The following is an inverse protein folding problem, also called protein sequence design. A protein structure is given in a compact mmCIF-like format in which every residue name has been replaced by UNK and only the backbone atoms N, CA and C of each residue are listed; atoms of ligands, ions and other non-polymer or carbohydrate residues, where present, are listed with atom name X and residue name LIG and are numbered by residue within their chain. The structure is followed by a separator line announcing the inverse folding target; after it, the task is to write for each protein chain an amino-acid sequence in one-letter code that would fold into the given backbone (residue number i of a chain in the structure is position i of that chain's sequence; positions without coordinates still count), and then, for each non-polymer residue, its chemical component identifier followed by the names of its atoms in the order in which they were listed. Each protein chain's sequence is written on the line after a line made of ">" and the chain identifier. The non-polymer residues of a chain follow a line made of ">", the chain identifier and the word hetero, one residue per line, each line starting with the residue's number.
data_IF_607656668568
#
_entry.id   IF_607656668568
#
_cell.length_a   1.000
_cell.length_b   1.000
_cell.length_c   1.000
_cell.angle_alpha   90.00
_cell.angle_beta   90.00
_cell.angle_gamma   90.00
#
_symmetry.space_group_name_H-M   'P 1'
#
loop_
_entity.id
_entity.type
_entity.pdbx_description
1 polymer ?
#
# COMPACT_ATOMS: atom_id res chain seq x y z
N UNK A 1 37.89 -32.76 -23.78
CA UNK A 1 37.41 -33.90 -24.71
C UNK A 1 35.90 -33.89 -24.57
N UNK A 2 35.12 -34.30 -25.29
CA UNK A 2 33.39 -34.46 -25.57
C UNK A 2 33.37 -35.93 -24.77
N UNK A 3 33.04 -36.12 -23.78
CA UNK A 3 32.66 -37.71 -23.14
C UNK A 3 31.72 -38.31 -24.13
N UNK A 4 31.98 -39.23 -24.78
CA UNK A 4 31.06 -40.70 -25.68
C UNK A 4 30.67 -41.49 -24.43
N UNK A 5 29.26 -41.18 -24.75
CA UNK A 5 27.90 -41.88 -24.17
C UNK A 5 27.69 -43.22 -24.57
N UNK A 6 28.32 -44.37 -23.50
CA UNK A 6 27.65 -45.63 -24.22
C UNK A 6 26.27 -46.48 -23.37
N UNK A 7 25.09 -46.55 -23.65
CA UNK A 7 24.07 -46.96 -23.36
C UNK A 7 24.38 -48.98 -22.61
N UNK A 8 24.36 -49.12 -21.65
CA UNK A 8 24.28 -50.32 -21.54
C UNK A 8 23.20 -50.87 -21.50
N UNK A 9 23.28 -52.41 -22.21
CA UNK A 9 22.26 -53.09 -22.40
C UNK A 9 22.26 -54.18 -21.90
N UNK A 10 21.35 -55.55 -21.63
CA UNK A 10 21.34 -56.60 -20.43
C UNK A 10 22.44 -57.28 -21.27
N UNK A 11 23.20 -57.97 -20.46
CA UNK A 11 23.85 -59.24 -21.16
C UNK A 11 24.77 -59.54 -22.45
N UNK A 12 26.36 -59.25 -22.28
CA UNK A 12 26.73 -59.29 -23.39
C UNK A 12 28.08 -60.55 -22.23
N UNK A 13 27.59 -61.85 -22.16
CA UNK A 13 28.14 -63.24 -22.01
C UNK A 13 29.77 -63.41 -22.30
N UNK A 14 31.20 -62.35 -22.14
CA UNK A 14 32.20 -62.81 -22.83
C UNK A 14 33.39 -61.60 -22.80
N UNK A 15 32.97 -60.50 -21.99
CA UNK A 15 34.04 -59.50 -22.17
C UNK A 15 35.28 -59.10 -20.46
N UNK A 16 36.03 -59.55 -21.20
CA UNK A 16 37.20 -59.55 -20.15
C UNK A 16 37.10 -58.13 -19.04
N UNK A 17 36.65 -57.85 -18.39
CA UNK A 17 36.54 -56.62 -17.12
C UNK A 17 37.77 -55.74 -17.24
N UNK A 18 39.14 -56.21 -17.11
CA UNK A 18 39.74 -55.35 -17.14
C UNK A 18 40.47 -54.66 -18.43
N UNK A 19 40.44 -55.20 -19.32
CA UNK A 19 40.68 -54.83 -20.70
C UNK A 19 39.58 -53.75 -21.17
N UNK A 20 38.24 -54.12 -20.80
CA UNK A 20 37.53 -52.98 -20.85
C UNK A 20 37.59 -52.05 -20.16
N UNK A 21 37.76 -52.14 -18.44
CA UNK A 21 38.23 -50.60 -18.22
C UNK A 21 39.33 -50.06 -18.64
N UNK A 22 40.54 -50.59 -19.30
CA UNK A 22 41.57 -49.79 -19.63
C UNK A 22 41.36 -49.16 -20.93
N UNK A 23 40.45 -49.73 -21.86
CA UNK A 23 39.84 -48.97 -22.94
C UNK A 23 38.65 -47.59 -22.66
N UNK A 24 37.70 -48.00 -21.36
CA UNK A 24 37.32 -47.13 -21.10
C UNK A 24 38.02 -45.61 -20.21
N UNK A 25 39.25 -45.87 -19.73
CA UNK A 25 40.00 -44.84 -19.22
C UNK A 25 40.48 -44.27 -20.25
N UNK A 26 41.16 -44.67 -21.02
CA UNK A 26 41.98 -44.33 -22.36
C UNK A 26 40.56 -42.72 -23.24
N UNK A 27 39.39 -43.53 -23.19
CA UNK A 27 38.63 -43.21 -24.01
C UNK A 27 38.04 -41.84 -23.30
N UNK A 28 37.93 -42.04 -21.73
CA UNK A 28 36.46 -40.81 -21.14
C UNK A 28 35.55 -41.47 -21.63
N UNK A 29 35.18 -42.72 -21.50
CA UNK A 29 33.49 -42.80 -21.69
C UNK A 29 32.93 -43.14 -20.30
N UNK A 30 31.40 -42.36 -21.29
CA UNK A 30 30.35 -42.27 -19.93
C UNK A 30 29.26 -43.52 -20.17
N UNK A 31 28.78 -44.01 -18.86
CA UNK A 31 27.93 -44.76 -19.42
C UNK A 31 26.71 -44.55 -18.66
N UNK A 32 25.34 -45.00 -19.91
CA UNK A 32 23.87 -44.53 -19.06
C UNK A 32 23.15 -45.70 -19.21
N UNK A 33 21.98 -45.71 -18.72
CA UNK A 33 20.99 -47.07 -18.57
C UNK A 33 20.15 -46.64 -18.96
N UNK A 34 19.51 -47.11 -19.89
CA UNK A 34 18.10 -47.01 -20.65
C UNK A 34 16.64 -46.76 -19.63
N UNK A 35 16.61 -47.81 -18.17
CA UNK A 35 16.08 -48.25 -17.30
C UNK A 35 16.36 -48.68 -15.81
N UNK A 36 16.25 -47.80 -14.98
CA UNK A 36 16.89 -48.52 -13.26
C UNK A 36 16.59 -49.45 -13.35
N UNK A 37 16.31 -50.83 -13.75
CA UNK A 37 16.20 -52.12 -13.49
C UNK A 37 16.68 -52.80 -14.38
N UNK A 38 17.60 -52.10 -15.16
CA UNK A 38 18.84 -53.07 -15.85
C UNK A 38 19.51 -53.73 -15.15
N UNK A 39 19.65 -55.02 -15.40
CA UNK A 39 20.88 -55.36 -14.36
C UNK A 39 22.36 -55.61 -14.96
N UNK A 40 23.01 -54.53 -14.12
CA UNK A 40 24.13 -54.47 -14.46
C UNK A 40 25.34 -55.20 -13.49
N UNK A 41 25.97 -56.09 -13.80
CA UNK A 41 27.15 -56.38 -13.16
C UNK A 41 27.87 -55.99 -12.00
N UNK A 42 27.58 -55.72 -10.90
CA UNK A 42 28.21 -54.94 -9.63
C UNK A 42 29.76 -54.80 -9.97
N UNK A 43 30.65 -55.44 -10.39
CA UNK A 43 31.70 -54.93 -10.80
C UNK A 43 32.04 -53.91 -12.16
N UNK A 44 31.03 -53.76 -12.33
CA UNK A 44 31.13 -52.72 -13.75
C UNK A 44 30.54 -51.13 -13.25
N UNK A 45 29.69 -51.38 -12.06
CA UNK A 45 28.88 -50.15 -11.23
C UNK A 45 30.13 -49.50 -10.01
N UNK A 46 30.93 -50.43 -9.53
CA UNK A 46 31.95 -50.57 -9.03
C UNK A 46 32.82 -49.80 -9.86
N UNK A 47 33.31 -49.56 -11.03
CA UNK A 47 34.25 -49.25 -11.53
C UNK A 47 33.71 -48.13 -12.37
N UNK A 48 32.54 -48.05 -12.88
CA UNK A 48 32.08 -46.72 -13.23
C UNK A 48 32.20 -45.45 -11.91
N UNK A 49 31.54 -46.10 -10.58
CA UNK A 49 31.38 -45.42 -9.57
C UNK A 49 32.81 -44.52 -9.46
N UNK A 50 33.89 -45.41 -9.20
CA UNK A 50 35.07 -45.03 -8.33
C UNK A 50 35.91 -44.10 -10.03
N UNK A 51 35.46 -44.06 -11.38
CA UNK A 51 36.25 -43.34 -12.49
C UNK A 51 35.11 -42.46 -12.99
N UNK A 52 34.02 -42.09 -11.86
CA UNK A 52 32.97 -40.55 -12.41
C UNK A 52 32.61 -41.22 -13.98
N UNK A 53 32.39 -42.50 -14.53
CA UNK A 53 31.81 -42.97 -15.79
C UNK A 53 30.84 -42.84 -15.91
N UNK A 54 29.63 -42.65 -15.36
CA UNK A 54 28.84 -42.54 -15.70
C UNK A 54 27.38 -41.18 -15.79
N UNK A 55 26.95 -41.48 -16.89
CA UNK A 55 26.08 -39.92 -17.41
C UNK A 55 25.14 -39.72 -15.61
N UNK A 56 25.51 -38.20 -15.51
CA UNK A 56 24.97 -37.59 -14.19
C UNK A 56 23.46 -37.30 -14.73
N UNK A 57 22.46 -38.15 -14.33
CA UNK A 57 20.62 -38.57 -14.58
C UNK A 57 20.66 -38.98 -13.45
N UNK A 58 18.93 -39.17 -13.49
CA UNK A 58 18.31 -39.80 -12.20
C UNK A 58 18.77 -41.39 -12.33
N UNK A 59 18.69 -41.93 -13.43
CA UNK A 59 18.41 -43.58 -13.59
C UNK A 59 19.28 -43.55 -12.84
N UNK A 60 21.12 -43.36 -13.85
CA UNK A 60 21.90 -43.66 -12.86
C UNK A 60 22.36 -43.22 -11.78
N UNK A 61 22.37 -42.55 -11.10
CA UNK A 61 22.32 -41.61 -9.77
C UNK A 61 21.59 -42.99 -8.73
N UNK A 62 20.25 -42.98 -9.05
CA UNK A 62 19.30 -44.32 -8.52
C UNK A 62 20.28 -45.93 -8.48
N UNK A 63 20.76 -45.80 -9.62
CA UNK A 63 21.47 -46.96 -9.67
C UNK A 63 22.56 -47.55 -8.93
N UNK A 64 23.37 -46.20 -8.60
CA UNK A 64 24.81 -46.12 -8.01
C UNK A 64 24.24 -45.91 -6.63
N UNK A 65 23.15 -45.58 -6.01
CA UNK A 65 22.69 -45.17 -4.63
C UNK A 65 22.06 -46.10 -4.30
N UNK A 66 21.60 -47.28 -4.99
CA UNK A 66 21.15 -48.68 -4.66
C UNK A 66 22.20 -49.90 -4.41
N UNK A 67 23.39 -49.46 -5.23
CA UNK A 67 24.02 -50.47 -4.94
C UNK A 67 25.58 -50.46 -4.04
N UNK A 68 25.68 -48.79 -3.81
CA UNK A 68 26.45 -48.66 -2.59
C UNK A 68 25.67 -48.43 -1.32
N UNK A 69 24.48 -48.09 -1.30
CA UNK A 69 23.76 -47.91 -0.18
C UNK A 69 22.42 -48.61 -0.11
N UNK A 70 22.88 -50.17 -0.30
CA UNK A 70 21.71 -51.05 -0.05
C UNK A 70 21.07 -51.09 0.93
N UNK A 71 21.29 -50.77 2.20
CA UNK A 71 20.48 -50.43 3.48
C UNK A 71 19.77 -49.57 3.67
N UNK A 72 19.93 -47.99 2.28
CA UNK A 72 19.05 -47.32 2.58
C UNK A 72 18.15 -47.38 1.39
N UNK A 73 17.76 -48.95 0.56
CA UNK A 73 16.78 -49.29 -0.57
C UNK A 73 15.75 -48.26 -0.74
N UNK A 74 15.05 -47.75 0.76
CA UNK A 74 13.61 -47.36 0.89
C UNK A 74 14.38 -45.51 0.25
N UNK A 75 15.39 -44.85 0.79
CA UNK A 75 16.07 -43.44 0.84
C UNK A 75 16.09 -42.74 -0.89
N UNK A 76 16.86 -44.25 -2.12
CA UNK A 76 16.79 -43.56 -3.09
C UNK A 76 15.57 -42.62 -3.57
N UNK A 77 14.40 -43.07 -3.16
CA UNK A 77 12.79 -42.28 -3.85
C UNK A 77 12.39 -41.27 -2.85
N UNK A 78 13.37 -41.34 -1.80
CA UNK A 78 12.49 -40.32 -0.65
C UNK A 78 12.90 -38.86 -1.10
N UNK A 79 12.01 -38.06 -0.40
CA UNK A 79 12.23 -36.54 -0.26
C UNK A 79 13.61 -36.41 0.22
N UNK A 80 14.14 -35.60 0.07
CA UNK A 80 15.54 -35.06 0.69
C UNK A 80 16.91 -35.76 0.13
N UNK A 81 16.77 -36.29 -0.92
CA UNK A 81 17.56 -36.35 -1.93
C UNK A 81 19.57 -36.07 -1.34
N UNK A 82 19.48 -34.84 -1.73
CA UNK A 82 20.47 -34.62 -1.99
C UNK A 82 21.12 -34.09 -0.45
N UNK A 83 20.06 -33.73 0.47
CA UNK A 83 20.67 -34.07 1.66
C UNK A 83 21.16 -35.39 2.50
N UNK A 84 20.54 -35.92 1.67
CA UNK A 84 20.73 -37.75 2.19
C UNK A 84 22.36 -38.19 1.53
N UNK A 85 22.73 -37.56 0.48
CA UNK A 85 23.85 -37.73 -0.44
C UNK A 85 25.20 -37.27 0.00
N UNK A 86 24.67 -35.80 0.83
CA UNK A 86 25.47 -35.40 1.63
C UNK A 86 26.19 -35.44 2.77
N UNK A 87 24.81 -36.27 3.90
CA UNK A 87 25.07 -36.78 4.83
C UNK A 87 25.38 -38.44 4.70
N UNK A 88 25.67 -38.92 3.36
CA UNK A 88 26.12 -40.22 3.42
C UNK A 88 28.13 -40.17 2.99
N UNK A 89 28.17 -41.54 3.33
CA UNK A 89 30.25 -41.85 2.94
C UNK A 89 30.30 -41.70 1.78
N UNK A 90 29.59 -41.10 0.70
CA UNK A 90 29.71 -41.45 -0.87
C UNK A 90 30.66 -40.20 -1.28
N UNK A 91 31.93 -40.29 -0.91
CA UNK A 91 32.67 -38.75 -1.09
C UNK A 91 33.09 -38.89 -2.70
N UNK A 92 33.05 -40.08 -3.35
CA UNK A 92 33.37 -40.21 -4.81
C UNK A 92 32.20 -39.61 -5.56
N UNK A 93 31.03 -39.72 -4.94
CA UNK A 93 29.51 -39.18 -5.53
C UNK A 93 29.44 -37.46 -5.25
N UNK A 94 30.11 -37.11 -3.89
CA UNK A 94 29.70 -35.80 -3.98
C UNK A 94 30.93 -34.96 -4.46
N UNK A 95 32.17 -35.53 -4.71
CA UNK A 95 32.86 -34.92 -5.80
C UNK A 95 32.86 -34.70 -6.62
N UNK A 96 32.05 -35.86 -7.56
CA UNK A 96 31.55 -35.83 -8.58
C UNK A 96 30.73 -35.21 -8.74
N UNK A 97 29.13 -34.82 -7.98
CA UNK A 97 28.32 -33.63 -8.30
C UNK A 97 29.12 -32.55 -7.85
N UNK A 98 29.91 -31.96 -7.04
CA UNK A 98 30.34 -30.69 -6.68
C UNK A 98 31.15 -30.26 -8.31
N UNK A 99 31.38 -30.97 -9.00
CA UNK A 99 32.18 -30.92 -10.06
C UNK A 99 31.19 -30.79 -11.29
N UNK A 100 30.51 -31.13 -11.01
CA UNK A 100 29.13 -30.82 -12.20
C UNK A 100 27.64 -30.19 -11.96
N UNK A 101 28.06 -29.60 -10.69
CA UNK A 101 26.97 -29.08 -9.99
C UNK A 101 25.26 -28.34 -10.46
N UNK A 102 25.67 -27.77 -11.50
CA UNK A 102 24.78 -27.16 -12.80
C UNK A 102 23.69 -28.24 -13.40
N UNK A 103 24.79 -28.92 -13.42
CA UNK A 103 23.97 -30.51 -14.14
C UNK A 103 22.85 -30.88 -13.35
N UNK A 104 23.85 -31.66 -12.12
CA UNK A 104 23.39 -31.96 -10.89
C UNK A 104 21.59 -31.35 -10.74
N UNK A 105 22.15 -30.00 -10.46
CA UNK A 105 20.54 -29.23 -9.77
C UNK A 105 19.53 -29.21 -10.65
N UNK A 106 19.94 -28.58 -12.35
CA UNK A 106 19.59 -28.18 -13.76
C UNK A 106 18.80 -29.49 -13.81
N UNK A 107 19.41 -30.71 -13.99
CA UNK A 107 18.86 -31.85 -14.45
C UNK A 107 18.42 -33.09 -13.55
N UNK A 108 18.57 -33.21 -12.19
CA UNK A 108 18.24 -34.01 -11.26
C UNK A 108 17.64 -33.12 -10.31
N UNK A 109 18.08 -32.52 -9.84
CA UNK A 109 17.39 -31.72 -8.27
C UNK A 109 16.03 -31.12 -8.34
N UNK A 110 15.95 -30.11 -9.59
CA UNK A 110 15.20 -29.32 -10.12
C UNK A 110 13.45 -30.65 -10.52
N UNK A 111 13.97 -31.69 -11.36
CA UNK A 111 12.99 -32.41 -11.70
C UNK A 111 12.44 -33.52 -11.05
N UNK A 112 12.70 -33.46 -9.49
CA UNK A 112 11.95 -34.66 -8.48
C UNK A 112 10.70 -34.19 -8.04
N UNK A 113 9.78 -34.66 -7.87
CA UNK A 113 8.21 -33.99 -7.52
C UNK A 113 7.65 -33.82 -6.40
N UNK A 114 8.82 -34.18 -5.45
CA UNK A 114 8.31 -34.70 -3.96
C UNK A 114 9.73 -33.89 -3.40
N UNK A 115 10.06 -32.88 -3.62
CA UNK A 115 11.36 -32.17 -3.06
C UNK A 115 10.80 -31.39 -1.07
N UNK A 116 9.81 -32.33 -1.28
CA UNK A 116 9.44 -31.25 0.15
C UNK A 116 10.18 -32.30 1.80
N UNK A 117 11.66 -32.39 1.58
CA UNK A 117 12.26 -32.80 2.87
C UNK A 117 13.47 -32.17 2.55
N UNK A 118 14.17 -31.66 1.76
CA UNK A 118 15.43 -31.56 1.48
C UNK A 118 16.02 -30.19 2.89
N UNK A 119 16.86 -30.23 3.22
CA UNK A 119 17.24 -29.42 4.83
C UNK A 119 17.52 -28.68 4.40
N UNK A 120 17.10 -27.37 5.12
CA UNK A 120 17.75 -25.79 5.05
C UNK A 120 19.24 -25.69 4.78
N UNK A 121 20.27 -26.92 5.15
CA UNK A 121 21.29 -26.00 4.93
C UNK A 121 21.72 -26.95 3.27
N UNK A 122 21.04 -27.98 3.29
CA UNK A 122 21.10 -28.26 1.67
C UNK A 122 20.90 -27.29 0.63
N UNK A 123 19.36 -26.31 1.16
CA UNK A 123 18.96 -25.46 -0.08
C UNK A 123 19.53 -24.06 0.11
N UNK A 124 20.63 -24.27 1.02
CA UNK A 124 21.11 -22.89 1.14
C UNK A 124 22.45 -23.01 0.37
N UNK A 125 23.52 -24.11 0.57
CA UNK A 125 24.37 -24.79 -0.36
C UNK A 125 24.14 -24.40 -1.58
N UNK A 126 22.90 -24.87 -2.42
CA UNK A 126 22.45 -24.26 -3.91
C UNK A 126 21.74 -23.12 -3.98
N UNK A 127 21.55 -22.13 -3.38
CA UNK A 127 21.12 -20.87 -3.69
C UNK A 127 22.47 -20.19 -3.27
N UNK A 128 23.39 -20.44 -2.37
CA UNK A 128 24.65 -19.76 -2.35
C UNK A 128 25.45 -20.28 -3.21
N UNK A 129 25.59 -21.04 -3.92
CA UNK A 129 26.52 -21.56 -4.47
C UNK A 129 26.76 -20.11 -5.67
N UNK A 130 27.91 -20.15 -5.85
CA UNK A 130 28.84 -19.59 -7.16
C UNK A 130 28.98 -19.72 -8.21
N UNK A 131 28.67 -21.27 -8.32
CA UNK A 131 29.08 -21.90 -9.57
C UNK A 131 27.74 -22.23 -10.14
N UNK A 132 26.36 -21.63 -9.99
CA UNK A 132 25.33 -21.92 -10.22
C UNK A 132 24.73 -21.21 -11.27
N UNK A 133 23.95 -21.11 -11.92
CA UNK A 133 23.25 -19.79 -12.84
C UNK A 133 22.42 -19.41 -12.16
N UNK A 134 22.17 -17.97 -12.05
CA UNK A 134 20.83 -17.48 -11.70
C UNK A 134 19.47 -18.06 -11.66
N UNK A 135 19.73 -18.31 -13.41
CA UNK A 135 18.27 -18.83 -13.77
C UNK A 135 18.04 -20.44 -12.50
N UNK A 136 18.98 -21.58 -12.57
CA UNK A 136 18.79 -22.50 -11.95
C UNK A 136 18.51 -22.58 -10.74
N UNK A 137 19.00 -21.37 -9.95
CA UNK A 137 18.62 -20.73 -8.17
C UNK A 137 17.24 -20.65 -8.44
N UNK A 138 16.72 -19.35 -9.56
CA UNK A 138 15.30 -19.06 -9.37
C UNK A 138 14.39 -20.60 -10.28
N UNK A 139 14.95 -21.31 -10.55
CA UNK A 139 14.17 -22.59 -10.60
C UNK A 139 14.05 -23.37 -9.72
N UNK A 140 14.88 -23.35 -8.85
CA UNK A 140 14.87 -23.97 -7.18
C UNK A 140 13.88 -23.36 -6.27
N UNK A 141 13.76 -22.02 -6.16
CA UNK A 141 12.88 -21.56 -5.50
C UNK A 141 11.33 -21.85 -5.87
N UNK A 142 10.95 -21.78 -7.20
CA UNK A 142 9.79 -22.09 -7.88
C UNK A 142 9.20 -23.17 -7.89
N UNK A 143 10.43 -24.40 -7.87
CA UNK A 143 9.57 -25.92 -7.98
C UNK A 143 10.11 -26.42 -6.75
N UNK A 144 10.30 -26.18 -5.80
CA UNK A 144 10.60 -26.38 -4.35
C UNK A 144 9.88 -26.35 -3.39
N UNK A 145 9.68 -26.79 -2.69
CA UNK A 145 8.74 -26.31 -1.09
C UNK A 145 9.78 -26.15 -0.21
N UNK A 146 10.24 -25.15 0.66
CA UNK A 146 11.21 -25.06 1.51
C UNK A 146 10.60 -23.83 2.08
N UNK A 147 10.99 -23.50 3.35
CA UNK A 147 11.37 -22.33 4.07
C UNK A 147 12.81 -21.87 4.92
N UNK A 148 12.93 -20.89 4.68
CA UNK A 148 15.06 -20.70 5.11
C UNK A 148 13.91 -19.59 6.53
N UNK A 149 14.55 -20.29 7.67
CA UNK A 149 13.97 -19.76 9.03
C UNK A 149 14.44 -18.13 8.98
N UNK A 150 16.01 -17.53 8.30
CA UNK A 150 16.01 -16.14 8.38
C UNK A 150 16.49 -15.98 6.97
N UNK A 151 15.94 -14.65 6.31
CA UNK A 151 16.56 -14.38 4.40
C UNK A 151 17.61 -13.97 4.55
N UNK A 152 18.97 -13.70 5.77
CA UNK A 152 19.86 -13.14 5.54
C UNK A 152 21.15 -14.25 5.82
N UNK A 153 20.66 -15.39 5.36
CA UNK A 153 21.21 -16.80 5.35
C UNK A 153 21.36 -16.91 3.91
N UNK A 154 20.40 -16.29 3.09
CA UNK A 154 21.18 -16.59 1.44
C UNK A 154 21.91 -15.04 1.22
N UNK A 155 22.41 -15.60 0.88
CA UNK A 155 23.86 -14.10 0.51
C UNK A 155 23.60 -13.52 -1.18
N UNK A 156 22.57 -14.57 -1.89
CA UNK A 156 22.54 -13.82 -3.19
C UNK A 156 20.89 -12.91 -3.12
N UNK A 157 21.44 -11.47 -2.90
CA UNK A 157 19.99 -10.70 -2.45
C UNK A 157 19.09 -10.17 -3.59
N UNK A 158 19.30 -10.88 -4.77
CA UNK A 158 18.90 -10.46 -5.83
C UNK A 158 18.05 -11.63 -5.78
N UNK A 159 18.10 -12.47 -4.98
CA UNK A 159 17.04 -13.76 -5.28
C UNK A 159 15.50 -13.44 -3.98
N UNK A 160 16.04 -12.20 -2.79
CA UNK A 160 15.27 -12.15 -1.89
C UNK A 160 13.84 -11.80 -2.24
N UNK A 161 13.63 -11.57 -3.34
CA UNK A 161 11.89 -10.71 -3.93
C UNK A 161 11.65 -12.37 -4.30
N UNK A 162 12.13 -13.32 -5.16
CA UNK A 162 11.58 -14.13 -5.58
C UNK A 162 10.71 -15.13 -4.32
N UNK A 163 11.97 -14.90 -3.28
CA UNK A 163 11.67 -15.61 -1.43
C UNK A 163 10.59 -15.44 -1.07
N UNK A 164 10.56 -13.81 -1.17
CA UNK A 164 9.14 -13.33 -0.70
C UNK A 164 8.08 -13.53 -1.18
N UNK A 165 8.04 -13.51 -2.53
CA UNK A 165 7.10 -13.76 -3.75
C UNK A 165 5.90 -15.43 -3.17
N UNK A 166 7.36 -15.68 -3.22
CA UNK A 166 6.99 -17.49 -2.93
C UNK A 166 6.69 -17.93 -1.38
N UNK A 167 6.43 -17.13 -0.70
CA UNK A 167 6.75 -17.53 0.78
C UNK A 167 7.87 -18.54 1.44
N UNK A 168 9.11 -18.41 0.66
CA UNK A 168 9.88 -19.32 1.17
C UNK A 168 10.76 -18.87 2.48
N UNK A 169 10.30 -18.19 3.08
CA UNK A 169 10.92 -17.42 4.18
C UNK A 169 9.95 -17.50 5.20
N UNK A 170 10.36 -17.83 6.25
CA UNK A 170 9.29 -17.93 7.89
C UNK A 170 9.08 -16.52 8.34
N UNK A 171 7.57 -16.32 8.25
CA UNK A 171 6.82 -15.32 8.75
C UNK A 171 7.24 -14.58 9.82
N UNK A 172 8.26 -14.30 10.30
CA UNK A 172 9.23 -13.09 11.32
C UNK A 172 9.23 -11.77 11.30
N UNK A 173 9.27 -11.03 12.07
CA UNK A 173 9.05 -9.38 12.13
C UNK A 173 10.97 -9.23 12.03
N UNK A 174 11.42 -10.10 12.04
CA UNK A 174 13.03 -9.91 11.73
C UNK A 174 13.11 -9.85 10.54
N UNK A 175 12.95 -11.00 9.74
CA UNK A 175 12.68 -11.17 8.14
C UNK A 175 11.95 -9.98 7.12
N UNK A 176 11.14 -9.55 7.78
CA UNK A 176 10.64 -8.51 7.33
C UNK A 176 11.37 -7.26 7.62
N UNK A 177 11.88 -6.90 8.56
CA UNK A 177 12.86 -6.04 8.60
C UNK A 177 14.52 -6.02 7.92
N UNK A 178 14.99 -6.93 8.01
CA UNK A 178 15.99 -7.39 7.16
C UNK A 178 15.74 -7.20 5.61
N UNK A 179 14.71 -7.72 5.34
CA UNK A 179 14.28 -7.26 3.91
C UNK A 179 14.00 -5.94 3.78
N UNK A 180 13.16 -5.42 4.26
CA UNK A 180 12.59 -3.82 4.23
C UNK A 180 13.83 -3.04 3.97
N UNK A 181 14.68 -3.05 5.07
CA UNK A 181 16.02 -2.46 5.60
C UNK A 181 17.60 -2.96 4.30
N UNK A 182 17.26 -3.79 3.69
CA UNK A 182 17.89 -3.58 2.64
C UNK A 182 18.33 -2.52 1.35
N UNK A 183 19.09 -2.45 0.95
CA UNK A 183 19.72 -0.82 0.65
C UNK A 183 19.25 -1.18 -0.89
N UNK A 184 19.43 -2.38 -1.67
CA UNK A 184 18.97 -2.98 -3.06
C UNK A 184 17.22 -2.57 -3.36
N UNK A 185 16.33 -2.22 -2.17
CA UNK A 185 14.96 -1.96 -1.76
C UNK A 185 14.83 -0.81 -1.41
N UNK A 186 15.26 -0.06 -1.05
CA UNK A 186 15.91 1.37 -0.88
C UNK A 186 15.36 2.08 -1.71
N UNK A 187 14.34 2.61 -2.65
CA UNK A 187 13.98 3.54 -3.41
C UNK A 187 13.55 4.32 -2.79
N UNK A 188 13.68 5.68 -3.64
CA UNK A 188 13.15 6.68 -3.39
C UNK A 188 11.67 7.27 -3.29
N UNK A 189 11.00 5.81 -4.30
CA UNK A 189 9.58 6.29 -3.89
C UNK A 189 8.78 4.84 -3.35
N UNK A 190 8.83 3.97 -2.38
CA UNK A 190 8.64 3.02 -2.06
C UNK A 190 9.60 2.77 -0.59
N UNK A 191 10.09 3.22 -0.28
CA UNK A 191 11.17 3.45 1.15
C UNK A 191 11.18 1.94 1.65
N UNK A 192 11.50 0.93 0.62
CA UNK A 192 11.69 -0.66 1.17
C UNK A 192 10.24 -1.58 0.96
N UNK A 193 9.08 -1.02 0.86
CA UNK A 193 8.20 -1.22 0.44
C UNK A 193 7.92 -2.00 -1.25
N UNK A 194 8.41 -2.61 -1.55
CA UNK A 194 8.57 -3.26 -2.62
C UNK A 194 6.76 -4.40 -2.73
N UNK A 195 6.89 -4.50 -4.12
CA UNK A 195 5.98 -5.63 -4.44
C UNK A 195 5.84 -7.25 -4.06
N UNK A 196 7.36 -7.67 -4.01
CA UNK A 196 7.55 -8.93 -3.58
C UNK A 196 6.92 -8.58 -2.13
N UNK A 197 7.38 -7.46 -1.00
CA UNK A 197 7.24 -7.47 0.69
C UNK A 197 5.44 -7.39 0.59
N UNK A 198 4.97 -6.70 -0.80
CA UNK A 198 3.64 -6.79 -0.32
C UNK A 198 2.82 -7.65 -0.43
N UNK A 199 3.58 -8.56 -1.75
CA UNK A 199 2.78 -9.84 -1.83
C UNK A 199 2.48 -10.72 -0.39
N UNK A 200 3.86 -10.81 0.13
CA UNK A 200 4.27 -11.79 1.27
C UNK A 200 3.33 -11.08 2.09
N UNK A 201 3.21 -9.98 2.54
CA UNK A 201 2.10 -9.70 3.86
C UNK A 201 1.02 -9.79 3.92
N UNK A 202 0.44 -10.08 2.10
CA UNK A 202 -0.68 -10.00 1.90
C UNK A 202 -1.14 -11.30 2.17
N UNK A 203 -0.15 -12.45 1.93
CA UNK A 203 -0.37 -13.84 1.73
C UNK A 203 -1.01 -14.48 3.51
N UNK A 204 -2.32 -15.01 2.98
CA UNK A 204 -2.67 -15.39 4.70
C UNK A 204 -2.02 -16.26 5.29
N UNK A 205 -1.59 -17.27 5.13
CA UNK A 205 -0.84 -17.75 6.24
C UNK A 205 0.23 -17.13 6.81
N UNK A 206 1.37 -16.17 5.53
CA UNK A 206 2.27 -14.66 6.52
C UNK A 206 1.35 -14.50 7.47
N UNK A 207 0.54 -13.56 6.52
CA UNK A 207 -0.23 -12.53 7.68
C UNK A 207 -0.87 -13.24 9.51
N UNK A 208 -1.27 -14.30 9.38
CA UNK A 208 -1.62 -14.96 10.57
C UNK A 208 -0.38 -15.69 11.22
N UNK A 209 0.40 -15.74 11.29
CA UNK A 209 1.64 -16.37 11.58
C UNK A 209 2.53 -15.41 12.26
N UNK A 210 2.84 -13.81 11.73
CA UNK A 210 3.11 -12.59 11.91
C UNK A 210 1.99 -12.15 13.08
N UNK A 211 0.95 -12.20 13.07
CA UNK A 211 0.04 -11.64 14.03
C UNK A 211 -0.02 -12.68 15.19
N UNK A 212 0.28 -14.09 15.49
CA UNK A 212 0.56 -14.97 16.97
C UNK A 212 1.56 -14.35 17.89
N UNK A 213 2.91 -13.52 17.00
CA UNK A 213 4.08 -12.92 17.67
C UNK A 213 3.53 -11.60 17.90
N UNK A 214 3.52 -10.90 19.13
CA UNK A 214 3.98 -9.12 19.45
C UNK A 214 5.32 -8.68 18.79
N UNK A 215 5.48 -7.60 18.32
CA UNK A 215 6.44 -6.86 17.60
C UNK A 215 7.37 -6.87 18.52
N UNK A 216 7.30 -7.02 19.58
CA UNK A 216 8.14 -6.53 21.49
C UNK A 216 8.80 -7.12 22.19
N UNK A 217 9.00 -8.87 21.88
CA UNK A 217 9.43 -9.79 22.77
C UNK A 217 10.90 -9.79 22.42
N UNK A 218 11.43 -9.20 21.33
CA UNK A 218 13.37 -8.97 21.41
C UNK A 218 13.11 -7.76 20.24
N UNK A 219 13.95 -6.78 20.65
CA UNK A 219 14.53 -5.41 20.18
C UNK A 219 13.75 -4.09 20.38
N UNK A 220 14.13 -3.34 21.44
CA UNK A 220 14.32 -1.93 21.00
C UNK A 220 14.49 -1.18 19.92
N UNK A 221 13.88 -0.75 19.11
CA UNK A 221 14.73 -0.02 17.77
C UNK A 221 13.39 1.17 17.54
N UNK A 222 13.77 2.00 17.12
CA UNK A 222 12.69 2.92 16.47
C UNK A 222 12.70 2.55 15.24
N UNK A 223 13.69 2.19 14.56
CA UNK A 223 13.44 1.30 12.93
C UNK A 223 12.28 0.40 13.12
N UNK A 224 11.92 -0.57 13.12
CA UNK A 224 10.81 -1.38 13.52
C UNK A 224 9.90 -0.46 13.22
N UNK A 225 9.71 0.46 14.46
CA UNK A 225 8.43 0.83 14.86
C UNK A 225 8.34 2.29 13.31
N UNK A 226 8.92 3.13 12.70
CA UNK A 226 9.24 3.53 11.16
C UNK A 226 8.65 2.60 10.65
N UNK A 227 9.56 0.85 10.31
CA UNK A 227 9.32 0.15 9.29
C UNK A 227 7.54 0.07 8.99
N UNK A 228 6.80 -0.16 10.63
CA UNK A 228 5.55 -1.06 10.45
C UNK A 228 5.04 0.68 10.33
N UNK A 229 5.34 1.67 10.58
CA UNK A 229 4.33 2.92 10.23
C UNK A 229 4.59 3.08 8.68
N UNK A 230 5.62 2.90 7.76
CA UNK A 230 5.39 2.82 6.20
C UNK A 230 4.85 2.15 5.83
N UNK A 231 4.54 0.64 6.39
CA UNK A 231 3.90 -0.60 5.53
C UNK A 231 2.68 -0.23 5.86
N UNK A 232 2.03 0.39 7.28
CA UNK A 232 0.26 0.96 7.21
C UNK A 232 0.03 2.04 6.45
N UNK A 233 1.03 2.71 5.99
CA UNK A 233 0.93 4.02 5.49
C UNK A 233 0.78 4.16 3.77
N UNK A 234 1.34 2.43 3.77
CA UNK A 234 1.60 2.75 2.01
C UNK A 234 0.64 2.42 1.19
N UNK A 235 -1.01 2.09 2.31
CA UNK A 235 -2.04 2.15 1.45
C UNK A 235 -2.19 0.33 0.28
N UNK A 236 -0.93 -0.63 0.33
CA UNK A 236 -0.74 -1.56 -0.53
C UNK A 236 -1.44 -2.79 0.20
N UNK A 237 -0.98 -2.61 1.55
CA UNK A 237 -1.98 -4.03 2.56
C UNK A 237 -3.34 -4.42 1.88
N UNK A 238 -4.60 -5.31 2.27
CA UNK A 238 -5.42 -5.85 1.14
C UNK A 238 -6.33 -5.72 2.91
N UNK A 239 -7.47 -5.64 3.06
CA UNK A 239 -8.61 -5.37 3.71
C UNK A 239 -8.46 -6.16 4.83
N UNK A 240 -8.04 -7.85 4.24
CA UNK A 240 -8.14 -9.13 4.79
C UNK A 240 -6.69 -9.17 6.01
N UNK A 241 -5.74 -8.38 5.10
CA UNK A 241 -4.69 -8.68 5.64
C UNK A 241 -4.17 -7.99 7.13
N UNK A 242 -4.56 -6.54 6.29
CA UNK A 242 -4.35 -5.45 7.46
C UNK A 242 -4.91 -5.75 9.09
N UNK A 243 -6.24 -5.96 9.14
CA UNK A 243 -6.38 -6.08 10.46
C UNK A 243 -5.96 -7.19 11.18
N UNK A 244 -5.49 -8.02 10.69
CA UNK A 244 -4.60 -9.59 11.22
C UNK A 244 -3.36 -8.83 11.79
N UNK A 245 -2.75 -8.10 10.76
CA UNK A 245 -1.17 -7.39 10.79
C UNK A 245 -1.61 -6.25 12.26
N UNK A 246 -2.27 -5.65 12.08
CA UNK A 246 -2.48 -4.94 13.24
C UNK A 246 -2.72 -5.29 14.57
N UNK A 247 -2.93 -6.43 14.45
CA UNK A 247 -2.86 -6.82 16.30
C UNK A 247 -1.64 -7.49 17.11
N UNK A 248 -0.90 -7.57 15.84
CA UNK A 248 0.13 -7.70 16.06
C UNK A 248 1.28 -6.22 16.74
N UNK A 249 0.69 -5.13 16.31
CA UNK A 249 1.30 -3.80 16.83
C UNK A 249 0.78 -3.92 18.37
N UNK A 250 1.79 -4.10 19.44
CA UNK A 250 1.21 -3.45 20.74
C UNK A 250 1.61 -2.32 21.24
N UNK A 251 2.15 -1.22 20.42
CA UNK A 251 2.53 0.39 20.40
C UNK A 251 1.83 1.11 19.72
N UNK A 252 1.67 2.57 19.67
CA UNK A 252 1.02 3.79 18.98
C UNK A 252 1.93 4.56 17.99
N UNK A 253 1.19 4.51 16.58
CA UNK A 253 1.58 4.91 15.78
C UNK A 253 1.47 6.80 16.24
N UNK A 254 3.25 7.72 16.16
CA UNK A 254 3.15 8.65 16.21
C UNK A 254 3.40 9.34 14.67
N UNK A 255 2.73 10.91 14.50
CA UNK A 255 2.86 11.08 12.93
C UNK A 255 2.49 10.53 12.19
N UNK A 256 1.26 9.97 12.22
CA UNK A 256 0.89 8.57 11.07
C UNK A 256 0.45 9.76 10.10
N UNK A 257 0.61 9.20 8.60
CA UNK A 257 0.24 10.25 7.63
C UNK A 257 -0.50 9.32 6.97
N UNK A 258 -2.06 10.05 6.61
CA UNK A 258 -3.35 8.88 5.90
C UNK A 258 -2.91 9.15 4.27
N UNK A 259 -2.17 9.78 3.50
CA UNK A 259 -2.03 10.08 2.27
C UNK A 259 -2.36 8.92 1.10
N UNK A 260 -1.44 8.10 1.47
CA UNK A 260 -1.97 7.07 0.67
C UNK A 260 -2.73 6.28 1.18
N UNK A 261 -3.43 5.75 2.58
CA UNK A 261 -4.10 4.85 3.03
C UNK A 261 -5.62 4.64 3.09
N UNK A 262 -6.36 4.01 2.00
CA UNK A 262 -7.42 3.19 1.62
C UNK A 262 -8.29 4.29 3.11
N UNK A 263 -9.72 4.07 2.66
CA UNK A 263 -10.93 4.67 3.47
C UNK A 263 -11.53 3.66 4.80
N UNK A 264 -10.97 2.67 4.31
CA UNK A 264 -11.39 1.19 4.65
C UNK A 264 -10.98 0.97 5.97
N UNK A 265 -9.43 1.18 5.90
CA UNK A 265 -8.05 1.20 6.12
C UNK A 265 -7.82 2.26 7.28
N UNK A 266 -8.41 3.62 7.08
CA UNK A 266 -8.23 4.66 8.10
C UNK A 266 -8.79 4.57 8.79
N UNK A 267 -10.10 3.97 8.87
CA UNK A 267 -11.46 3.69 9.84
C UNK A 267 -10.94 2.37 11.05
N UNK A 268 -10.76 1.63 10.03
CA UNK A 268 -9.88 0.30 11.19
C UNK A 268 -8.48 0.97 12.11
N UNK A 269 -7.56 1.91 11.79
CA UNK A 269 -6.21 2.91 12.16
C UNK A 269 -6.96 4.04 13.49
N UNK A 270 -8.42 4.47 13.29
CA UNK A 270 -8.95 5.16 14.08
C UNK A 270 -9.97 4.82 15.34
N UNK A 271 -10.04 3.47 14.82
CA UNK A 271 -11.26 2.48 15.50
C UNK A 271 -10.31 2.09 16.63
N UNK A 272 -8.90 1.54 16.21
CA UNK A 272 -8.24 0.49 17.12
C UNK A 272 -7.56 1.11 17.97
N UNK A 273 -7.44 2.24 18.65
CA UNK A 273 -7.05 3.01 19.64
C UNK A 273 -5.17 3.28 18.92
N UNK A 274 -4.77 2.10 17.88
CA UNK A 274 -3.53 2.49 17.91
C UNK A 274 -2.55 3.57 17.00
N UNK A 275 -3.22 4.65 16.80
CA UNK A 275 -2.76 5.75 16.30
C UNK A 275 -2.92 6.86 17.60
N UNK A 276 -1.99 7.48 17.18
CA UNK A 276 -2.16 9.02 18.38
C UNK A 276 -2.73 10.22 17.55
N UNK A 277 -3.46 11.03 17.53
CA UNK A 277 -4.22 11.99 17.05
C UNK A 277 -3.47 13.19 17.47
N UNK A 278 -2.24 13.49 17.30
CA UNK A 278 -1.53 14.86 17.27
C UNK A 278 -1.71 15.62 15.88
N UNK A 279 -1.76 17.07 16.11
CA UNK A 279 -2.10 18.12 15.68
C UNK A 279 -1.54 17.90 13.77
N UNK A 280 -0.37 17.13 13.66
CA UNK A 280 0.47 16.89 12.60
C UNK A 280 -0.40 15.19 11.79
N UNK A 281 -1.00 14.25 12.46
CA UNK A 281 -1.43 13.21 11.97
C UNK A 281 -2.98 13.66 11.86
N UNK A 282 -3.49 14.62 12.74
CA UNK A 282 -5.18 14.51 12.39
C UNK A 282 -5.17 15.85 11.43
N UNK A 283 -4.33 16.70 11.41
CA UNK A 283 -4.34 17.44 10.02
C UNK A 283 -4.31 16.38 8.80
N UNK A 284 -3.15 15.42 8.95
CA UNK A 284 -3.60 14.71 7.87
C UNK A 284 -4.86 13.56 7.31
N UNK A 285 -5.48 13.15 8.46
CA UNK A 285 -6.70 12.41 8.33
C UNK A 285 -7.68 13.57 8.00
N UNK A 286 -7.85 14.94 8.54
CA UNK A 286 -8.91 16.01 7.84
C UNK A 286 -8.60 16.37 6.91
N UNK A 287 -7.40 16.43 6.01
CA UNK A 287 -6.96 16.38 4.39
C UNK A 287 -7.32 15.57 3.60
N UNK A 288 -7.15 14.14 3.73
CA UNK A 288 -7.45 13.14 3.05
C UNK A 288 -8.98 12.01 3.38
N UNK A 289 -9.04 12.32 4.82
CA UNK A 289 -10.36 11.24 5.04
C UNK A 289 -11.37 11.99 5.86
N UNK A 290 -11.74 13.36 5.42
CA UNK A 290 -12.80 14.37 6.18
C UNK A 290 -13.60 14.33 7.06
N UNK A 291 -14.26 13.64 6.33
CA UNK A 291 -15.79 12.75 7.45
C UNK A 291 -15.28 12.06 8.17
N UNK A 292 -14.10 11.23 8.48
CA UNK A 292 -13.68 10.15 9.31
C UNK A 292 -13.19 11.34 10.36
N UNK A 293 -12.38 11.93 9.96
CA UNK A 293 -11.19 12.91 11.02
C UNK A 293 -12.65 13.50 11.60
N UNK A 294 -13.89 14.40 11.39
CA UNK A 294 -14.63 15.07 11.73
C UNK A 294 -15.56 14.49 13.12
N UNK A 295 -15.68 12.98 12.48
CA UNK A 295 -16.22 11.61 13.50
C UNK A 295 -15.32 11.92 14.56
N UNK A 296 -14.35 11.57 14.56
CA UNK A 296 -13.08 11.26 15.49
C UNK A 296 -13.07 12.91 16.70
N UNK A 297 -13.20 13.75 16.16
CA UNK A 297 -12.69 15.21 16.83
C UNK A 297 -14.21 15.43 17.13
N UNK A 298 -15.68 15.47 17.06
CA UNK A 298 -16.98 15.33 17.42
C UNK A 298 -17.22 14.21 18.99
N UNK A 299 -16.33 13.18 18.54
CA UNK A 299 -16.08 11.66 19.97
C UNK A 299 -15.48 12.23 20.49
N UNK A 300 -13.77 12.88 20.28
CA UNK A 300 -12.66 12.96 21.45
C UNK A 300 -12.53 14.68 21.36
N UNK A 301 -13.42 15.47 21.83
CA UNK A 301 -13.68 17.01 21.66
C UNK A 301 -12.48 17.88 22.68
N UNK A 302 -12.30 17.25 23.58
CA UNK A 302 -11.44 17.80 24.51
C UNK A 302 -9.83 17.63 24.34
N UNK A 303 -9.97 16.17 23.81
CA UNK A 303 -8.40 15.87 22.69
C UNK A 303 -7.87 16.57 21.86
N UNK A 304 -8.71 17.07 20.63
CA UNK A 304 -8.93 18.01 19.62
C UNK A 304 -8.85 19.31 20.54
N UNK A 305 -9.21 20.34 21.37
CA UNK A 305 -9.04 21.21 21.66
C UNK A 305 -7.77 21.75 22.32
N UNK A 306 -6.95 20.70 23.11
CA UNK A 306 -5.58 21.22 23.64
C UNK A 306 -4.78 21.41 21.93
N UNK A 307 -5.03 20.33 21.03
CA UNK A 307 -4.53 20.75 19.58
C UNK A 307 -4.45 21.21 18.65
N UNK A 308 -5.90 22.39 18.94
CA UNK A 308 -6.50 22.55 17.97
C UNK A 308 -5.56 23.86 17.10
N UNK A 309 -4.59 24.85 17.93
CA UNK A 309 -4.02 26.02 17.78
C UNK A 309 -2.58 25.82 16.57
N UNK A 310 -2.60 24.19 16.51
CA UNK A 310 -1.67 23.82 15.44
C UNK A 310 -2.03 22.89 14.50
N UNK A 311 -3.58 22.72 14.71
CA UNK A 311 -4.32 21.66 13.44
C UNK A 311 -4.20 22.26 11.64
N UNK A 312 -3.45 22.22 10.91
CA UNK A 312 -3.89 22.73 9.85
C UNK A 312 -5.29 22.42 9.06
N UNK A 313 -6.32 23.38 9.06
CA UNK A 313 -7.42 23.15 8.23
C UNK A 313 -7.64 23.80 7.17
N UNK A 314 -8.38 23.13 6.00
CA UNK A 314 -8.66 23.68 4.85
C UNK A 314 -9.80 24.11 4.94
N UNK A 315 -10.49 24.44 3.84
CA UNK A 315 -11.75 24.90 3.42
C UNK A 315 -13.27 23.82 3.71
N UNK A 316 -12.62 22.16 2.98
CA UNK A 316 -13.30 21.25 3.25
C UNK A 316 -13.15 20.56 4.53
N UNK A 317 -11.82 20.53 5.42
CA UNK A 317 -11.84 19.87 6.87
C UNK A 317 -13.11 21.13 7.57
N UNK A 318 -12.84 21.96 7.48
CA UNK A 318 -14.30 23.45 8.16
C UNK A 318 -15.33 22.64 7.96
N UNK A 319 -15.85 22.76 6.50
CA UNK A 319 -17.06 22.37 6.01
C UNK A 319 -17.07 21.00 6.76
N UNK A 320 -16.58 20.18 7.03
CA UNK A 320 -16.98 18.82 7.71
C UNK A 320 -17.32 18.84 8.97
N UNK A 321 -16.47 19.93 9.40
CA UNK A 321 -16.32 19.88 11.16
C UNK A 321 -17.69 20.70 11.33
N UNK A 322 -18.25 21.94 11.03
CA UNK A 322 -19.72 22.44 10.67
C UNK A 322 -20.08 21.90 10.75
N UNK A 323 -20.10 20.72 9.81
CA UNK A 323 -21.83 20.00 9.33
C UNK A 323 -21.68 18.88 10.44
N UNK A 324 -20.23 18.50 11.06
CA UNK A 324 -20.71 16.67 11.72
C UNK A 324 -21.11 17.85 13.49
N UNK A 325 -20.56 18.90 13.73
CA UNK A 325 -21.26 19.42 15.27
C UNK A 325 -22.40 19.97 14.77
N UNK A 326 -23.08 20.45 14.10
CA UNK A 326 -24.80 20.77 14.14
C UNK A 326 -25.64 20.35 14.95
N UNK A 327 -25.16 19.44 15.84
CA UNK A 327 -26.15 18.54 16.71
C UNK A 327 -25.26 19.28 18.35
N UNK A 328 -24.46 19.95 18.11
CA UNK A 328 -23.90 20.33 19.22
C UNK A 328 -23.59 21.58 19.51
N UNK A 329 -24.27 22.81 19.83
CA UNK A 329 -24.43 23.94 19.76
C UNK A 329 -22.87 25.09 20.47
N UNK A 330 -22.71 24.04 21.47
CA UNK A 330 -20.82 24.87 22.04
C UNK A 330 -20.23 24.27 21.41
N UNK A 331 -20.10 23.20 20.31
CA UNK A 331 -18.34 22.99 19.39
C UNK A 331 -18.95 23.36 18.39
N UNK A 332 -20.52 23.62 17.83
CA UNK A 332 -20.46 24.53 16.87
C UNK A 332 -20.12 25.96 17.08
N UNK A 333 -20.56 26.65 18.20
CA UNK A 333 -20.04 27.66 17.77
C UNK A 333 -19.06 28.15 18.38
N UNK A 334 -17.93 27.08 18.83
CA UNK A 334 -16.80 27.59 18.56
C UNK A 334 -15.66 27.38 17.23
N UNK A 335 -16.44 26.29 16.68
CA UNK A 335 -15.96 26.45 15.69
C UNK A 335 -16.14 27.17 14.20
N UNK A 336 -17.39 28.01 14.43
CA UNK A 336 -17.83 28.98 13.79
C UNK A 336 -17.09 30.69 14.09
N UNK A 337 -16.60 30.78 15.65
CA UNK A 337 -16.06 31.83 15.98
C UNK A 337 -14.68 31.69 15.28
N UNK A 338 -13.67 30.35 15.34
CA UNK A 338 -12.89 30.42 15.05
C UNK A 338 -12.77 30.14 13.43
N UNK A 339 -13.19 30.65 12.75
CA UNK A 339 -13.14 29.82 11.23
C UNK A 339 -12.39 31.28 10.78
N UNK A 340 -11.27 31.00 9.55
CA UNK A 340 -10.87 32.26 9.08
C UNK A 340 -11.83 33.01 8.14
N UNK A 341 -11.74 34.07 7.81
CA UNK A 341 -12.61 34.69 7.15
C UNK A 341 -12.37 34.65 5.72
N UNK A 342 -11.34 33.95 5.31
CA UNK A 342 -10.74 33.57 3.80
C UNK A 342 -11.52 32.47 3.46
N UNK A 343 -11.84 31.42 4.81
CA UNK A 343 -12.59 30.44 4.20
C UNK A 343 -13.86 30.07 4.68
N UNK A 344 -14.36 31.41 5.08
CA UNK A 344 -15.76 30.99 5.22
C UNK A 344 -16.91 30.92 3.63
N UNK A 345 -16.13 31.94 2.69
CA UNK A 345 -17.17 31.34 1.51
C UNK A 345 -16.65 30.23 0.68
N UNK A 346 -15.59 29.98 0.67
CA UNK A 346 -15.12 28.13 0.36
C UNK A 346 -16.32 27.22 1.11
N UNK A 347 -16.29 27.78 2.44
CA UNK A 347 -16.98 26.68 3.27
C UNK A 347 -18.54 26.52 2.68
N UNK A 348 -19.30 27.76 3.24
CA UNK A 348 -20.84 28.23 2.28
C UNK A 348 -20.80 27.35 1.22
N UNK A 349 -20.19 27.48 0.17
CA UNK A 349 -20.16 27.18 -1.32
C UNK A 349 -19.83 25.59 -1.68
N UNK A 350 -19.21 24.86 0.02
CA UNK A 350 -19.41 23.42 0.03
C UNK A 350 -20.79 22.94 0.58
N UNK A 351 -21.78 23.78 0.91
CA UNK A 351 -23.00 23.43 1.48
C UNK A 351 -22.82 23.40 2.84
N UNK A 352 -21.65 23.97 3.38
CA UNK A 352 -22.10 23.81 4.79
C UNK A 352 -23.25 25.08 6.00
N UNK A 353 -23.96 25.11 6.25
CA UNK A 353 -24.63 26.38 7.05
C UNK A 353 -23.36 27.31 7.96
N UNK A 354 -23.66 28.46 7.70
CA UNK A 354 -22.56 29.77 8.40
C UNK A 354 -24.33 30.47 9.09
N UNK A 355 -23.96 30.77 10.08
CA UNK A 355 -25.22 32.15 10.63
C UNK A 355 -24.32 33.57 10.08
N UNK A 356 -25.94 34.10 9.61
CA UNK A 356 -25.27 35.54 8.77
C UNK A 356 -24.41 36.64 9.86
N UNK A 357 -24.79 36.40 10.95
CA UNK A 357 -23.80 37.42 12.13
C UNK A 357 -22.34 36.76 12.09
N UNK A 358 -21.73 35.51 11.37
CA UNK A 358 -20.58 35.19 11.77
C UNK A 358 -20.02 35.74 9.90
N UNK A 359 -20.79 35.73 9.16
CA UNK A 359 -20.39 35.94 7.45
C UNK A 359 -20.12 37.67 7.59
N UNK A 360 -20.87 38.70 8.39
CA UNK A 360 -20.90 40.08 8.38
C UNK A 360 -19.82 40.81 9.22
N UNK A 361 -19.64 39.57 10.70
CA UNK A 361 -18.55 39.42 11.54
C UNK A 361 -17.19 39.50 10.76
N UNK A 362 -16.79 38.48 9.82
CA UNK A 362 -15.87 37.88 9.70
C UNK A 362 -15.14 39.28 8.77
N UNK A 363 -16.53 39.94 7.69
CA UNK A 363 -16.18 40.80 6.56
C UNK A 363 -15.76 40.26 4.96
N UNK A 364 -16.09 39.30 5.01
CA UNK A 364 -15.91 38.31 3.89
C UNK A 364 -15.73 38.70 2.47
N UNK A 365 -14.79 38.43 1.75
CA UNK A 365 -14.67 38.89 0.25
C UNK A 365 -14.58 37.49 -0.37
N UNK A 366 -15.35 37.76 -1.05
CA UNK A 366 -15.61 36.81 -2.38
C UNK A 366 -15.26 37.34 -4.28
N UNK A 367 -15.06 36.90 -4.74
CA UNK A 367 -15.28 37.35 -6.68
C UNK A 367 -16.97 36.76 -6.72
N UNK A 368 -16.72 37.74 -8.26
CA UNK A 368 -18.16 37.47 -8.14
C UNK A 368 -18.69 36.12 -8.99
N UNK A 369 -18.09 35.22 -9.46
CA UNK A 369 -17.70 33.92 -9.97
C UNK A 369 -18.77 33.30 -8.80
N UNK A 370 -18.30 33.38 -7.43
CA UNK A 370 -18.11 32.32 -6.69
C UNK A 370 -19.78 32.99 -5.43
N UNK A 371 -19.83 34.16 -5.97
CA UNK A 371 -21.36 34.84 -5.42
C UNK A 371 -22.08 34.20 -6.37
N UNK A 372 -22.07 34.12 -7.53
CA UNK A 372 -22.72 33.74 -8.95
C UNK A 372 -22.96 32.52 -8.52
N UNK A 373 -22.44 31.46 -8.38
CA UNK A 373 -22.17 30.13 -8.33
C UNK A 373 -23.23 29.92 -6.72
N UNK A 374 -22.74 30.92 -5.54
CA UNK A 374 -23.90 30.34 -4.47
C UNK A 374 -25.44 31.00 -4.29
N UNK A 375 -25.36 32.13 -5.56
CA UNK A 375 -26.56 32.47 -5.67
C UNK A 375 -27.46 31.24 -6.25
N UNK A 376 -26.98 30.63 -7.46
CA UNK A 376 -27.87 29.55 -8.01
C UNK A 376 -27.98 28.32 -7.17
N UNK A 377 -27.65 28.20 -5.87
CA UNK A 377 -27.91 27.26 -4.94
C UNK A 377 -29.01 27.00 -4.39
N UNK A 378 -29.68 26.73 -4.63
CA UNK A 378 -31.43 26.56 -4.24
C UNK A 378 -31.01 26.10 -2.59
N UNK A 379 -29.82 25.09 -2.31
CA UNK A 379 -29.71 25.10 -0.23
C UNK A 379 -29.40 26.03 0.32
N UNK A 380 -28.62 26.67 -0.20
CA UNK A 380 -28.61 28.04 0.65
C UNK A 380 -29.64 29.07 0.64
N UNK A 381 -29.60 29.62 1.79
CA UNK A 381 -30.91 30.31 1.90
C UNK A 381 -30.55 31.75 1.28
N UNK A 382 -31.96 32.23 0.78
CA UNK A 382 -31.52 33.71 0.50
C UNK A 382 -30.64 34.77 1.10
N UNK A 383 -31.24 34.78 2.47
CA UNK A 383 -30.22 35.86 3.30
C UNK A 383 -29.01 35.73 3.46
N UNK A 384 -28.38 34.49 3.19
CA UNK A 384 -26.80 34.15 3.03
C UNK A 384 -26.51 35.04 2.14
N UNK A 385 -26.77 34.77 0.60
CA UNK A 385 -26.78 35.34 -0.36
C UNK A 385 -26.80 36.63 -0.52
N UNK A 386 -27.83 37.62 -0.06
CA UNK A 386 -28.06 38.76 0.67
C UNK A 386 -26.70 39.47 1.00
N UNK A 387 -26.42 38.88 2.60
CA UNK A 387 -25.32 39.11 3.27
C UNK A 387 -23.96 38.96 2.61
N UNK A 388 -23.80 38.07 1.69
CA UNK A 388 -22.65 38.08 0.82
C UNK A 388 -22.79 39.20 -0.07
N UNK A 389 -23.33 39.07 -0.65
CA UNK A 389 -24.03 40.20 -1.87
C UNK A 389 -23.62 42.02 -1.38
N UNK A 390 -24.27 42.09 -0.11
CA UNK A 390 -24.02 43.20 0.71
C UNK A 390 -22.36 43.74 1.02
N UNK A 391 -22.41 42.98 1.53
CA UNK A 391 -20.42 43.09 1.49
C UNK A 391 -19.37 42.95 0.78
N UNK A 392 -20.29 43.13 -0.49
CA UNK A 392 -19.05 42.49 -2.07
C UNK A 392 -19.66 43.40 -2.84
N UNK A 393 -20.50 44.26 -2.81
CA UNK A 393 -20.97 45.20 -3.99
C UNK A 393 -19.85 46.19 -4.51
N UNK A 394 -19.20 47.11 -3.53
CA UNK A 394 -17.70 47.88 -3.91
C UNK A 394 -17.15 47.02 -4.67
N UNK A 395 -16.80 45.64 -5.00
CA UNK A 395 -16.22 45.31 -5.59
C UNK A 395 -16.87 44.51 -7.03
N UNK A 396 -17.97 44.65 -7.49
CA UNK A 396 -18.58 44.10 -8.12
C UNK A 396 -19.56 44.98 -9.22
N UNK A 397 -19.22 45.06 -10.55
CA UNK A 397 -19.84 45.99 -11.56
C UNK A 397 -21.80 46.24 -11.53
N UNK A 398 -22.22 46.67 -12.30
CA UNK A 398 -23.58 46.98 -12.42
C UNK A 398 -24.17 45.73 -13.14
N UNK A 399 -23.18 45.14 -14.27
CA UNK A 399 -23.85 43.61 -14.68
C UNK A 399 -23.81 42.28 -13.68
N UNK A 400 -22.92 42.79 -13.04
CA UNK A 400 -22.15 41.22 -12.17
C UNK A 400 -23.49 41.12 -10.86
N UNK A 401 -23.77 42.55 -10.52
CA UNK A 401 -25.07 42.91 -9.48
C UNK A 401 -26.57 42.22 -9.83
N UNK A 402 -26.92 42.92 -10.90
CA UNK A 402 -27.81 42.44 -11.66
C UNK A 402 -27.99 41.11 -11.66
N UNK A 403 -27.10 40.28 -12.17
CA UNK A 403 -27.00 38.64 -12.76
C UNK A 403 -27.41 38.26 -11.30
N UNK A 404 -26.41 38.05 -9.96
CA UNK A 404 -26.63 37.49 -8.68
C UNK A 404 -27.99 37.92 -7.95
N UNK A 405 -28.89 39.03 -8.57
CA UNK A 405 -30.50 39.63 -7.76
C UNK A 405 -31.20 38.80 -8.69
N UNK A 406 -30.84 38.70 -9.81
CA UNK A 406 -31.76 37.74 -10.54
C UNK A 406 -31.59 36.29 -10.40
N UNK A 407 -30.86 35.63 -10.29
CA UNK A 407 -30.68 34.31 -9.56
C UNK A 407 -31.06 33.72 -8.02
N UNK A 408 -31.05 35.24 -7.53
CA UNK A 408 -31.51 35.03 -6.12
C UNK A 408 -33.55 34.63 -6.07
N UNK A 409 -33.75 35.82 -7.76
CA UNK A 409 -35.30 35.68 -7.57
C UNK A 409 -36.21 35.99 -6.90
N UNK A 410 -37.54 36.27 -7.39
CA UNK A 410 -38.67 36.47 -6.14
C UNK A 410 -38.14 38.38 -6.53
N UNK A 411 -38.55 38.81 -4.86
CA UNK A 411 -38.45 40.27 -4.74
C UNK A 411 -36.86 40.95 -4.72
N UNK A 412 -36.09 39.93 -4.92
CA UNK A 412 -34.57 39.98 -5.61
C UNK A 412 -34.25 40.79 -7.04
N UNK A 413 -35.08 39.90 -7.45
CA UNK A 413 -34.71 40.19 -8.77
C UNK A 413 -36.01 41.15 -9.72
N UNK A 414 -36.59 41.24 -8.47
CA UNK A 414 -37.44 42.82 -8.83
C UNK A 414 -36.95 44.46 -8.65
N UNK A 415 -35.70 44.29 -7.85
CA UNK A 415 -34.38 45.40 -7.46
C UNK A 415 -34.02 45.70 -9.21
N UNK A 416 -33.49 44.78 -9.94
CA UNK A 416 -33.29 45.19 -10.55
C UNK A 416 -34.28 45.73 -12.03
N UNK A 417 -35.26 45.94 -12.13
CA UNK A 417 -36.50 46.16 -12.54
C UNK A 417 -36.68 47.71 -12.44
N UNK A 418 -37.27 48.63 -13.77
CA UNK A 418 -37.39 50.11 -13.81
C UNK A 418 -38.57 49.89 -13.14
N UNK A 419 -38.94 49.41 -11.73
CA UNK A 419 -40.88 49.47 -11.42
C UNK A 419 -41.08 50.01 -10.33
N UNK A 420 -40.64 50.72 -10.00
CA UNK A 420 -40.06 51.04 -7.99
C UNK A 420 -41.07 49.94 -7.13
N UNK A 421 -40.17 48.88 -7.02
CA UNK A 421 -40.57 47.48 -5.94
C UNK A 421 -41.01 48.01 -4.90
N UNK A 422 -41.68 47.26 -4.36
CA UNK A 422 -42.21 46.50 -3.13
C UNK A 422 -41.77 45.62 -2.12
N UNK A 423 -40.69 45.82 -1.46
CA UNK A 423 -39.86 44.52 -0.96
C UNK A 423 -40.70 44.21 0.73
N UNK A 424 -40.23 43.08 1.11
CA UNK A 424 -40.80 43.24 2.12
C UNK A 424 -39.71 43.56 3.27
N UNK A 425 -40.17 44.20 4.55
CA UNK A 425 -39.30 44.66 5.51
C UNK A 425 -38.10 43.70 5.76
N UNK A 426 -36.71 43.72 6.06
CA UNK A 426 -35.94 43.22 7.23
C UNK A 426 -34.61 44.32 7.55
N UNK A 427 -33.74 43.98 8.21
CA UNK A 427 -32.78 44.39 8.59
C UNK A 427 -31.77 44.32 7.24
N UNK A 428 -31.96 43.02 7.07
CA UNK A 428 -30.65 42.64 5.74
C UNK A 428 -31.37 43.08 4.50
N UNK A 429 -32.86 43.58 4.33
CA UNK A 429 -33.00 44.20 3.35
C UNK A 429 -33.08 45.63 2.88
N UNK A 430 -32.81 46.02 4.14
CA UNK A 430 -32.42 47.68 4.43
C UNK A 430 -30.79 47.46 4.31
N UNK A 431 -30.25 46.78 4.71
CA UNK A 431 -28.74 47.14 4.30
C UNK A 431 -28.53 46.71 2.85
N UNK A 432 -29.21 45.98 2.58
CA UNK A 432 -28.69 45.77 0.42
C UNK A 432 -29.09 46.94 0.21
N UNK A 433 -30.42 47.49 0.19
CA UNK A 433 -30.73 48.62 -0.18
C UNK A 433 -29.81 50.14 -0.28
N UNK A 434 -29.28 49.90 0.89
CA UNK A 434 -28.42 50.86 1.21
C UNK A 434 -27.18 50.94 0.89
N UNK A 435 -26.96 49.56 0.75
CA UNK A 435 -25.57 49.03 0.13
C UNK A 435 -25.76 49.38 -2.08
N UNK A 436 -26.46 48.71 -2.18
CA UNK A 436 -27.11 49.14 -3.70
C UNK A 436 -26.88 50.65 -3.73
N UNK A 437 -27.59 51.69 -3.08
CA UNK A 437 -28.12 52.96 -3.23
C UNK A 437 -26.38 53.46 -3.26
N UNK A 438 -25.66 53.16 -2.58
CA UNK A 438 -24.49 53.53 -1.91
C UNK A 438 -23.45 53.30 -2.66
N UNK A 439 -23.65 52.37 -3.77
CA UNK A 439 -22.67 51.54 -5.35
C UNK A 439 -23.30 52.16 -6.59
N UNK A 440 -24.60 52.84 -6.40
CA UNK A 440 -24.83 53.41 -7.41
C UNK A 440 -25.61 52.65 -8.20
N UNK A 441 -25.98 51.49 -7.66
CA UNK A 441 -26.75 50.30 -8.55
C UNK A 441 -28.38 50.17 -8.15
N UNK A 442 -28.91 50.46 -9.51
CA UNK A 442 -30.73 50.40 -9.54
C UNK A 442 -31.09 50.99 -8.52
N UNK A 443 -30.92 51.33 -7.55
CA UNK A 443 -31.50 52.21 -6.37
C UNK A 443 -31.16 53.47 -6.15
N UNK A 444 -32.10 54.04 -6.37
CA UNK A 444 -32.26 56.26 -6.16
C UNK A 444 -32.17 56.12 -4.84
N UNK A 445 -33.51 55.79 -3.81
CA UNK A 445 -33.51 56.01 -2.37
C UNK A 445 -34.92 54.72 -2.30
N UNK A 446 -34.99 54.69 -1.09
CA UNK A 446 -36.61 53.61 -0.45
C UNK A 446 -37.01 54.69 0.76
N UNK A 447 -38.03 54.25 1.26
CA UNK A 447 -39.00 54.49 2.19
C UNK A 447 -39.57 53.47 2.94
N UNK A 448 -39.32 53.10 4.36
CA UNK A 448 -39.66 52.38 4.82
C UNK A 448 -41.16 52.52 5.32
N UNK A 449 -41.94 51.71 5.29
CA UNK A 449 -43.46 51.88 5.32
C UNK A 449 -43.66 50.79 5.91
N UNK A 450 -44.37 50.63 7.18
CA UNK A 450 -45.21 49.38 8.11
C UNK A 450 -44.46 48.42 7.66
N UNK A 451 -44.93 46.99 7.49
CA UNK A 451 -44.24 46.40 6.71
C UNK A 451 -43.33 45.78 5.32
N UNK A 452 -43.21 47.03 4.27
CA UNK A 452 -42.79 47.17 3.41
C UNK A 452 -41.89 47.96 3.46
N UNK A 453 -41.07 48.07 2.15
CA UNK A 453 -40.05 48.94 1.76
C UNK A 453 -40.21 49.23 0.42
N UNK A 454 -40.76 50.66 0.21
CA UNK A 454 -40.81 51.33 -1.00
C UNK A 454 -39.29 51.80 -1.78
N UNK A 455 -39.13 50.91 -2.94
CA UNK A 455 -37.79 51.39 -3.35
C UNK A 455 -38.28 51.84 -4.64
N UNK A 456 -37.08 53.28 -4.74
CA UNK A 456 -37.36 53.71 -6.13
C UNK A 456 -36.14 53.89 -7.36
N UNK A 457 -36.61 53.36 -8.09
CA UNK A 457 -35.15 53.25 -8.90
C UNK A 457 -34.32 53.70 -9.47
N UNK A 458 -33.02 53.63 -10.31
CA UNK A 458 -32.55 54.68 -11.04
C UNK A 458 -32.80 55.04 -11.81
N UNK A 459 -33.34 56.37 -12.80
CA UNK A 459 -33.36 56.66 -13.96
C UNK A 459 -32.12 56.34 -14.81
N UNK A 460 -32.55 56.36 -15.96
CA UNK A 460 -31.71 56.21 -16.99
C UNK A 460 -31.24 57.05 -17.43
N UNK A 461 -29.60 57.66 -17.82
CA UNK A 461 -28.73 57.87 -18.33
C UNK A 461 -29.26 57.59 -19.66
N UNK A 462 -29.89 57.71 -20.51
CA UNK A 462 -29.74 57.63 -22.22
C UNK A 462 -28.69 57.85 -22.69
N UNK A 463 -27.74 57.09 -22.98
CA UNK A 463 -26.52 57.02 -24.16
C UNK A 463 -26.93 57.69 -25.19
N UNK A 464 -26.28 58.90 -25.62
CA UNK A 464 -27.08 60.07 -26.83
C UNK A 464 -25.57 59.16 -27.75
#
# INVERSE_FOLDING_TARGET
>A
MAKQVFLLSPNDHNVDSAKLVSVCKALSIQFDISDENVNVDKNMIDYMYENNGYVLNQRMLSLILKNMLPEYEEMIFQPGQYTHILASCLSLLKNYIDENFEQYVAGIFITINEHNQESQETILKILNSEVLSENTKQQVILKTDFQLENIDTCNDIQLWDLLMQHVRISPTWNNIYTYYSCPINEDAETAGITEALVTYLNAKECSEQLSQKHIFDDADSGEIVRMMKDIFSSGKLNDESFPILLRAVSFQFTNFEFSATLESQSKMLVESNKVIFEAITLSSLMQYHPTLAANWVADNWTAFINIFGEVKLNSRSWAKLIERTAGNSAQQNFLLEKIPGENVVAVLDLGASIPNEIISKKRVKADYRTIERISLNPAIEKNIVNVLLTENLGNLNEKEARQILLNMGAEYAELTQRANPKVPKSDLMENLLMALKDNGFFVASFETKNKYIHVTSTPKEDPE
#
